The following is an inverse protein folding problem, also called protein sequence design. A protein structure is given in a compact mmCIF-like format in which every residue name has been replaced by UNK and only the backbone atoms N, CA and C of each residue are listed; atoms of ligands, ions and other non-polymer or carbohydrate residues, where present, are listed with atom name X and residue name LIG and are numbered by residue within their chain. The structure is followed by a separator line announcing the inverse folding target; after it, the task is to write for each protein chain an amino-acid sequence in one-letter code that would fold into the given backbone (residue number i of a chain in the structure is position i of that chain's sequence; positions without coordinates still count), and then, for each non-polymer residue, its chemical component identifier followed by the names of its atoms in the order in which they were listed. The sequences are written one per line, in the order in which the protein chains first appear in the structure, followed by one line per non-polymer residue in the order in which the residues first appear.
data_IF_592495878293
#
_entry.id   IF_592495878293
#
_cell.length_a   1.000
_cell.length_b   1.000
_cell.length_c   1.000
_cell.angle_alpha   90.00
_cell.angle_beta   90.00
_cell.angle_gamma   90.00
#
_symmetry.space_group_name_H-M   'P 1'
#
loop_
_entity.id
_entity.type
_entity.pdbx_description
1 polymer ?
#
# COMPACT_ATOMS: atom_id res chain seq x y z
N UNK A 1 38.98 -10.56 16.34
CA UNK A 1 38.75 -9.77 15.17
C UNK A 1 36.76 -9.58 14.86
N UNK A 2 36.44 -8.09 14.70
CA UNK A 2 35.27 -8.27 14.27
C UNK A 2 34.62 -7.97 12.50
N UNK A 3 34.41 -8.44 11.29
CA UNK A 3 33.79 -8.10 10.41
C UNK A 3 32.23 -7.76 10.55
N UNK A 4 32.06 -6.55 9.37
CA UNK A 4 30.69 -6.36 9.26
C UNK A 4 30.51 -6.25 7.83
N UNK A 5 29.72 -6.63 7.53
CA UNK A 5 29.54 -7.52 6.04
C UNK A 5 28.18 -6.50 5.78
N UNK A 6 28.11 -5.36 5.41
CA UNK A 6 26.88 -4.86 5.11
C UNK A 6 27.08 -4.64 3.26
N UNK A 7 25.54 -5.47 2.97
CA UNK A 7 25.46 -5.57 1.47
C UNK A 7 24.67 -4.08 1.10
N UNK A 8 24.63 -3.98 -0.15
CA UNK A 8 23.75 -2.64 -1.08
C UNK A 8 22.42 -2.93 -0.72
N UNK A 9 21.68 -1.97 -1.30
CA UNK A 9 20.08 -1.96 -0.38
C UNK A 9 19.81 -2.98 -2.20
N UNK A 10 18.95 -3.73 -1.63
CA UNK A 10 18.41 -5.03 -2.53
C UNK A 10 19.24 -6.42 -2.91
N UNK A 11 20.54 -6.46 -2.11
CA UNK A 11 21.23 -7.54 -2.13
C UNK A 11 21.35 -7.89 -0.18
N UNK A 12 21.76 -9.30 -0.53
CA UNK A 12 21.64 -10.04 0.59
C UNK A 12 23.64 -10.57 1.06
N UNK A 13 23.60 -10.77 1.80
CA UNK A 13 25.34 -11.65 2.03
C UNK A 13 25.01 -12.76 1.35
N UNK A 14 25.92 -13.55 0.48
CA UNK A 14 25.49 -14.77 0.27
C UNK A 14 26.64 -15.89 0.90
N UNK A 15 27.94 -15.63 1.06
CA UNK A 15 28.84 -16.36 1.66
C UNK A 15 30.24 -15.50 2.38
N UNK A 16 30.69 -15.63 3.54
CA UNK A 16 31.65 -15.10 3.87
C UNK A 16 32.45 -16.00 4.56
N UNK A 17 33.60 -15.87 3.79
CA UNK A 17 34.91 -16.71 4.37
C UNK A 17 36.14 -15.74 4.65
N UNK A 18 36.90 -16.78 5.83
CA UNK A 18 38.07 -15.62 6.53
C UNK A 18 39.16 -17.00 6.32
N UNK A 19 40.40 -17.39 5.49
CA UNK A 19 41.77 -17.40 5.41
C UNK A 19 42.17 -17.20 5.89
N UNK A 20 43.68 -18.26 6.43
CA UNK A 20 44.79 -17.79 7.01
C UNK A 20 45.91 -17.58 5.82
N UNK A 21 46.89 -17.55 6.05
CA UNK A 21 48.22 -17.48 4.58
C UNK A 21 48.16 -18.81 3.74
N UNK A 22 48.11 -19.59 4.54
CA UNK A 22 47.86 -20.86 4.25
C UNK A 22 46.89 -21.68 3.37
N UNK A 23 45.34 -20.76 2.95
CA UNK A 23 44.14 -20.74 2.73
C UNK A 23 43.03 -21.96 3.73
N UNK A 24 44.08 -21.62 4.61
CA UNK A 24 43.15 -22.77 5.79
C UNK A 24 41.86 -21.49 6.44
N UNK A 25 40.57 -22.00 6.01
CA UNK A 25 39.66 -21.40 6.94
C UNK A 25 39.43 -21.04 7.73
N UNK A 26 39.48 -19.97 8.80
CA UNK A 26 38.56 -19.79 10.08
C UNK A 26 37.16 -19.89 10.17
N UNK A 27 37.00 -19.97 11.64
CA UNK A 27 35.92 -20.04 12.12
C UNK A 27 35.08 -18.97 12.76
N UNK A 28 34.48 -18.54 11.84
CA UNK A 28 33.87 -17.49 12.29
C UNK A 28 32.30 -18.12 13.23
N UNK A 29 31.74 -16.59 13.81
CA UNK A 29 30.74 -16.94 14.96
C UNK A 29 30.22 -15.75 14.19
N UNK A 30 28.70 -15.97 13.86
CA UNK A 30 27.44 -14.65 13.85
C UNK A 30 27.40 -14.04 14.39
N UNK A 31 26.91 -12.60 15.03
CA UNK A 31 26.26 -12.10 16.02
C UNK A 31 25.50 -10.84 15.68
N UNK A 32 24.69 -11.44 14.64
CA UNK A 32 23.99 -10.78 13.95
C UNK A 32 24.36 -9.31 13.38
N UNK A 33 22.90 -8.76 12.88
CA UNK A 33 23.07 -7.41 12.04
C UNK A 33 24.57 -7.36 11.15
N UNK A 34 24.87 -8.44 10.31
CA UNK A 34 25.94 -8.94 9.44
C UNK A 34 27.18 -8.69 10.35
N UNK A 35 27.06 -8.63 11.61
CA UNK A 35 28.82 -8.51 12.34
C UNK A 35 28.79 -10.28 12.86
N UNK A 36 30.47 -10.46 12.01
CA UNK A 36 30.60 -11.83 12.32
C UNK A 36 32.06 -11.46 13.21
N UNK A 37 32.53 -12.29 13.78
CA UNK A 37 33.62 -12.55 14.53
C UNK A 37 34.17 -13.55 14.54
N UNK A 38 36.12 -13.40 14.27
CA UNK A 38 36.74 -14.74 14.13
C UNK A 38 37.93 -14.58 14.88
N UNK A 39 38.96 -15.63 15.53
CA UNK A 39 40.32 -15.60 15.99
C UNK A 39 41.01 -15.09 15.29
N UNK A 40 41.69 -13.39 15.49
CA UNK A 40 42.83 -13.49 14.39
C UNK A 40 44.33 -14.74 14.61
N UNK A 41 44.79 -15.10 13.45
CA UNK A 41 46.27 -15.93 13.77
C UNK A 41 46.96 -15.07 14.17
N UNK A 42 48.19 -15.61 13.66
CA UNK A 42 49.48 -14.31 14.01
C UNK A 42 50.14 -14.38 12.67
N UNK A 43 49.00 -14.76 11.52
CA UNK A 43 49.48 -14.35 10.33
C UNK A 43 48.61 -13.28 9.27
N UNK A 44 48.70 -12.87 8.53
CA UNK A 44 48.02 -12.51 7.25
C UNK A 44 47.03 -12.93 7.18
N UNK A 45 45.50 -12.87 6.93
CA UNK A 45 44.41 -13.17 6.77
C UNK A 45 43.86 -12.44 5.37
N UNK A 46 43.00 -13.11 4.96
CA UNK A 46 42.13 -13.11 3.62
C UNK A 46 41.15 -13.01 3.79
N UNK A 47 40.25 -11.81 3.31
CA UNK A 47 38.28 -11.88 3.80
C UNK A 47 37.73 -11.94 2.82
N UNK A 48 36.91 -12.65 2.05
CA UNK A 48 36.13 -12.68 1.34
C UNK A 48 34.52 -12.63 1.35
N UNK A 49 33.87 -12.04 0.45
CA UNK A 49 32.23 -12.25 0.92
C UNK A 49 31.68 -11.76 -0.86
N UNK A 50 30.71 -12.37 -0.74
CA UNK A 50 30.18 -12.55 -2.39
C UNK A 50 28.33 -12.09 -1.43
N UNK A 51 28.09 -11.02 -2.97
CA UNK A 51 26.95 -10.72 -2.53
C UNK A 51 25.57 -11.25 -3.37
N UNK A 52 24.35 -11.25 -3.16
CA UNK A 52 23.54 -11.91 -4.44
C UNK A 52 21.94 -10.88 -4.10
N UNK A 53 21.74 -10.69 -5.01
CA UNK A 53 20.60 -10.01 -5.12
C UNK A 53 19.32 -10.42 -4.25
N UNK A 54 18.82 -9.88 -3.26
CA UNK A 54 17.49 -10.47 -2.16
C UNK A 54 16.25 -10.76 -3.66
N UNK A 55 15.86 -11.94 -3.28
CA UNK A 55 14.95 -12.51 -4.21
C UNK A 55 13.57 -11.66 -3.63
N UNK A 56 13.37 -10.92 -4.49
CA UNK A 56 11.96 -10.44 -3.77
C UNK A 56 10.78 -11.34 -3.81
N UNK A 57 10.37 -11.78 -2.88
CA UNK A 57 9.34 -12.74 -2.63
C UNK A 57 7.35 -11.87 -2.87
N UNK A 58 6.71 -12.21 -3.15
CA UNK A 58 4.89 -11.57 -2.99
C UNK A 58 4.75 -12.25 -1.53
N UNK A 59 4.37 -11.09 -0.79
CA UNK A 59 3.17 -11.44 0.65
C UNK A 59 2.08 -12.32 0.24
N UNK A 60 1.55 -12.42 -1.13
CA UNK A 60 0.13 -12.81 -1.51
C UNK A 60 0.94 -13.62 -3.20
N UNK A 61 0.26 -14.82 -2.82
CA UNK A 61 0.57 -16.11 -4.24
C UNK A 61 0.07 -15.79 -5.56
N UNK A 62 -1.19 -14.76 -5.21
CA UNK A 62 -1.59 -14.05 -6.36
C UNK A 62 -1.16 -12.67 -6.80
N UNK A 63 -0.33 -12.08 -6.26
CA UNK A 63 0.67 -11.11 -6.86
C UNK A 63 1.80 -11.28 -6.94
N UNK A 64 2.02 -10.89 -8.76
CA UNK A 64 3.37 -10.90 -9.58
C UNK A 64 4.36 -9.61 -8.79
N UNK A 65 5.78 -10.14 -8.61
CA UNK A 65 6.40 -9.38 -7.92
C UNK A 65 6.66 -7.94 -9.44
N UNK A 66 6.11 -8.35 -10.56
CA UNK A 66 6.51 -7.57 -11.65
C UNK A 66 5.00 -6.62 -11.68
N UNK A 67 3.80 -6.76 -10.86
CA UNK A 67 2.89 -6.41 -11.34
C UNK A 67 2.72 -4.83 -10.61
N UNK A 68 2.39 -3.54 -11.51
CA UNK A 68 2.36 -2.25 -11.51
C UNK A 68 2.24 -2.39 -10.07
N UNK A 69 0.97 -3.02 -9.10
CA UNK A 69 0.49 -2.97 -8.19
C UNK A 69 1.85 -3.51 -6.49
N UNK A 70 2.25 -3.66 -7.10
CA UNK A 70 3.16 -5.00 -6.19
C UNK A 70 3.32 -4.04 -5.13
N UNK A 71 4.29 -3.11 -5.01
CA UNK A 71 5.05 -2.25 -4.16
C UNK A 71 4.21 -1.99 -3.40
N UNK A 72 2.92 -1.39 -3.84
CA UNK A 72 1.02 -0.61 -3.22
C UNK A 72 1.12 -1.92 -2.16
N UNK A 73 0.68 -3.25 -2.81
CA UNK A 73 0.54 -4.14 -1.94
C UNK A 73 1.40 -5.17 -0.92
N UNK A 74 2.27 -4.85 -1.58
CA UNK A 74 3.48 -4.85 -0.21
C UNK A 74 3.51 -3.79 0.94
N UNK A 75 3.51 -2.76 0.70
CA UNK A 75 3.28 -1.56 1.65
C UNK A 75 1.95 -1.36 2.31
N UNK A 76 0.66 -1.94 1.86
CA UNK A 76 -0.56 -2.09 2.12
C UNK A 76 -0.19 -3.16 3.21
N UNK A 77 0.53 -4.47 3.04
CA UNK A 77 0.32 -5.22 3.90
C UNK A 77 1.31 -4.97 5.20
N UNK A 78 2.08 -4.36 4.94
CA UNK A 78 3.41 -4.22 5.99
C UNK A 78 3.08 -3.09 6.70
N UNK A 79 1.68 -2.42 6.70
CA UNK A 79 1.14 -1.30 7.26
C UNK A 79 0.11 -1.83 8.08
N UNK A 80 0.18 -2.53 7.75
CA UNK A 80 -1.43 -3.78 8.19
C UNK A 80 -3.01 -3.03 7.78
N UNK A 81 -2.77 -2.48 6.57
CA UNK A 81 -3.71 -2.17 6.24
C UNK A 81 -4.77 -2.86 5.04
N UNK A 82 -4.26 -4.00 4.73
CA UNK A 82 -4.53 -5.39 4.12
C UNK A 82 -4.20 -6.47 4.71
N UNK A 83 -4.49 -7.37 5.25
CA UNK A 83 -4.34 -8.77 5.15
C UNK A 83 -4.95 -9.74 4.31
N UNK A 84 -5.32 -9.14 2.82
CA UNK A 84 -5.73 -10.45 1.60
C UNK A 84 -6.89 -10.81 2.18
N UNK A 85 -7.57 -11.75 1.37
CA UNK A 85 -8.58 -12.19 0.77
C UNK A 85 -9.02 -13.40 2.18
N UNK A 86 -7.92 -14.19 2.66
CA UNK A 86 -7.53 -15.40 3.14
C UNK A 86 -6.50 -16.49 2.01
N UNK A 87 -6.43 -17.54 2.52
CA UNK A 87 -5.22 -18.65 2.10
C UNK A 87 -4.50 -17.57 0.88
N UNK A 88 -3.57 -16.68 1.64
CA UNK A 88 -2.35 -15.96 1.06
C UNK A 88 -2.97 -15.64 -0.45
N UNK A 89 -3.84 -15.62 -0.93
CA UNK A 89 -4.53 -14.45 -1.42
C UNK A 89 -4.76 -13.03 -1.00
N UNK A 90 -4.62 -11.91 -2.10
CA UNK A 90 -4.59 -10.81 -2.06
C UNK A 90 -6.18 -9.95 -3.04
N UNK A 91 -6.65 -10.84 -4.27
CA UNK A 91 -7.36 -10.54 -4.49
C UNK A 91 -7.76 -9.38 -5.97
N UNK A 92 -6.28 -9.11 -6.48
CA UNK A 92 -6.00 -8.05 -6.63
C UNK A 92 -6.80 -7.38 -7.69
N UNK A 93 -7.83 -8.12 -8.94
CA UNK A 93 -8.87 -7.77 -9.66
C UNK A 93 -10.25 -8.02 -9.48
N UNK A 94 -10.80 -8.16 -7.97
CA UNK A 94 -11.72 -8.13 -7.02
C UNK A 94 -11.79 -6.71 -7.23
N UNK A 95 -13.30 -6.64 -7.42
CA UNK A 95 -13.85 -5.31 -7.12
C UNK A 95 -14.14 -5.04 -5.48
N UNK A 96 -13.95 -4.16 -5.41
CA UNK A 96 -14.02 -3.22 -3.54
C UNK A 96 -15.49 -3.10 -3.61
N UNK A 97 -16.15 -2.98 -2.38
CA UNK A 97 -17.35 -2.83 -1.76
C UNK A 97 -16.95 -1.36 -1.25
N UNK A 98 -17.97 -0.61 -0.55
CA UNK A 98 -18.05 0.20 0.24
C UNK A 98 -17.15 0.67 1.12
N UNK A 99 -17.57 -0.40 1.89
CA UNK A 99 -17.46 -0.92 2.97
C UNK A 99 -15.38 -1.17 3.39
N UNK A 100 -15.32 -2.21 2.29
CA UNK A 100 -13.70 -2.45 2.03
C UNK A 100 -13.29 -1.02 1.70
N UNK A 101 -13.69 -0.16 0.91
CA UNK A 101 -12.42 1.32 0.77
C UNK A 101 -12.26 2.01 1.89
N UNK A 102 -13.27 2.18 2.69
CA UNK A 102 -13.44 3.00 4.09
C UNK A 102 -12.61 2.47 4.93
N UNK A 103 -12.88 1.16 4.72
CA UNK A 103 -11.97 0.40 5.95
C UNK A 103 -10.16 0.44 5.57
N UNK A 104 -10.04 0.27 4.29
CA UNK A 104 -8.82 0.39 3.80
C UNK A 104 -7.93 2.31 4.05
N UNK A 105 -8.90 3.47 4.00
CA UNK A 105 -8.95 4.48 4.58
C UNK A 105 -8.89 4.50 5.69
N UNK A 106 -9.34 4.08 6.49
CA UNK A 106 -9.61 4.03 8.35
C UNK A 106 -7.96 3.22 8.55
N UNK A 107 -7.95 2.20 8.17
CA UNK A 107 -6.41 1.31 8.79
C UNK A 107 -5.06 2.30 8.45
N UNK A 108 -5.27 2.77 7.07
CA UNK A 108 -4.37 4.01 6.71
C UNK A 108 -4.20 5.10 7.75
N UNK A 109 -5.31 5.16 7.71
CA UNK A 109 -5.76 6.28 8.98
C UNK A 109 -4.93 5.98 10.58
N UNK A 110 -4.27 4.90 10.83
CA UNK A 110 -4.03 4.30 11.96
C UNK A 110 -5.16 3.77 12.87
N UNK A 111 -6.07 3.34 11.97
CA UNK A 111 -7.66 3.13 12.83
C UNK A 111 -7.98 4.17 13.97
N UNK A 112 -8.32 4.59 13.85
CA UNK A 112 -8.39 5.79 14.84
C UNK A 112 -10.06 5.40 14.89
N UNK A 113 -10.32 5.35 17.03
CA UNK A 113 -11.48 5.23 17.69
C UNK A 113 -12.30 6.42 17.25
N UNK A 114 -13.78 7.15 17.28
CA UNK A 114 -14.03 7.90 17.50
C UNK A 114 -15.54 7.80 18.56
N UNK A 115 -15.83 8.87 18.52
CA UNK A 115 -17.17 8.87 19.46
C UNK A 115 -18.31 9.64 18.44
N UNK A 116 -19.00 8.62 17.79
CA UNK A 116 -19.82 9.23 16.48
C UNK A 116 -21.00 8.35 16.76
N UNK A 117 -22.35 9.30 16.72
CA UNK A 117 -23.53 8.01 16.44
C UNK A 117 -24.23 7.82 15.82
N UNK A 118 -23.83 6.71 14.96
CA UNK A 118 -23.88 6.12 13.72
C UNK A 118 -25.56 5.67 13.90
N UNK A 119 -25.69 6.54 12.82
CA UNK A 119 -27.50 5.99 12.78
C UNK A 119 -27.44 5.33 11.17
N UNK A 120 -27.00 4.28 10.22
CA UNK A 120 -27.10 3.70 9.76
C UNK A 120 -27.65 1.70 10.05
N UNK A 121 -28.60 1.76 9.03
CA UNK A 121 -29.41 0.54 9.30
C UNK A 121 -29.08 -0.77 9.32
N UNK A 122 -27.96 -0.65 8.19
CA UNK A 122 -27.28 -1.42 7.36
C UNK A 122 -26.18 -1.84 7.61
N UNK A 123 -25.53 -1.09 8.63
CA UNK A 123 -24.33 -1.28 9.41
C UNK A 123 -24.10 -1.89 10.29
N UNK A 124 -24.31 -3.45 11.06
CA UNK A 124 -24.34 -4.13 11.97
C UNK A 124 -23.08 -3.91 13.36
N UNK A 125 -23.45 -3.34 14.50
CA UNK A 125 -21.90 -2.86 15.37
C UNK A 125 -21.23 -3.93 15.44
N UNK A 126 -21.00 -5.60 14.98
CA UNK A 126 -20.77 -6.36 15.36
C UNK A 126 -19.91 -6.58 13.98
N UNK A 127 -20.06 -6.12 12.86
CA UNK A 127 -19.26 -6.31 11.21
C UNK A 127 -18.14 -5.35 11.48
N UNK A 128 -16.71 -5.97 10.93
CA UNK A 128 -15.45 -5.72 10.86
C UNK A 128 -15.13 -4.28 10.32
N UNK A 129 -16.51 -3.56 9.50
CA UNK A 129 -16.24 -2.30 9.26
C UNK A 129 -17.19 -1.41 10.26
N UNK A 130 -17.58 -1.91 11.07
CA UNK A 130 -18.34 -0.65 11.54
C UNK A 130 -18.02 0.57 12.15
N UNK A 131 -16.45 0.33 13.02
CA UNK A 131 -15.60 1.53 13.13
C UNK A 131 -15.05 2.19 11.94
N UNK A 132 -14.50 1.42 10.93
CA UNK A 132 -14.41 2.25 9.51
C UNK A 132 -15.68 3.30 8.84
N UNK A 133 -16.71 2.47 9.01
CA UNK A 133 -17.86 3.90 8.42
C UNK A 133 -17.92 4.60 9.79
N UNK A 134 -18.16 4.53 11.11
CA UNK A 134 -18.39 5.59 11.91
C UNK A 134 -17.36 6.60 11.53
N UNK A 135 -15.63 6.11 11.53
CA UNK A 135 -14.74 6.98 11.45
C UNK A 135 -15.00 8.37 9.85
N UNK A 136 -15.53 6.99 8.95
CA UNK A 136 -15.67 7.68 7.76
C UNK A 136 -17.07 8.86 7.78
N UNK A 137 -17.43 8.59 8.50
CA UNK A 137 -18.98 9.28 8.52
C UNK A 137 -18.69 10.52 9.14
N UNK A 138 -17.70 10.33 10.56
CA UNK A 138 -17.30 11.63 11.35
C UNK A 138 -16.30 12.53 10.89
N UNK A 139 -15.49 11.73 10.00
CA UNK A 139 -14.60 12.72 9.67
C UNK A 139 -14.88 13.30 8.11
N UNK A 140 -16.60 12.88 7.75
CA UNK A 140 -16.70 13.49 6.35
C UNK A 140 -16.02 12.77 5.07
N UNK A 141 -15.39 11.88 5.21
CA UNK A 141 -14.89 10.99 4.06
C UNK A 141 -15.89 10.33 3.10
N UNK A 142 -16.90 9.56 4.09
CA UNK A 142 -17.95 9.21 3.17
C UNK A 142 -19.05 9.84 3.94
N UNK A 143 -20.14 9.27 3.17
CA UNK A 143 -21.49 9.68 3.17
C UNK A 143 -22.54 8.61 2.88
N UNK A 144 -23.67 8.53 3.51
CA UNK A 144 -24.52 7.29 3.11
C UNK A 144 -25.09 7.20 1.98
N UNK A 145 -25.73 6.49 1.28
CA UNK A 145 -26.25 6.29 -0.09
C UNK A 145 -28.10 7.16 -0.07
N UNK A 146 -28.50 6.88 1.45
CA UNK A 146 -29.85 7.23 1.86
C UNK A 146 -29.27 8.07 3.08
N UNK A 147 -30.41 8.77 3.75
CA UNK A 147 -30.61 9.33 5.12
C UNK A 147 -30.03 8.03 6.36
N UNK A 148 -30.28 7.06 5.86
CA UNK A 148 -29.86 5.82 6.84
C UNK A 148 -29.47 4.50 6.53
N UNK A 149 -28.47 4.54 5.61
CA UNK A 149 -28.09 3.33 4.73
C UNK A 149 -26.47 3.73 4.29
N UNK A 150 -26.39 2.96 4.55
CA UNK A 150 -24.40 3.23 3.58
C UNK A 150 -23.60 2.45 2.73
N UNK A 151 -25.06 1.40 2.27
CA UNK A 151 -24.50 0.36 1.57
C UNK A 151 -23.52 -0.46 1.62
N UNK A 152 -22.59 -0.96 2.39
CA UNK A 152 -21.27 -1.13 2.62
C UNK A 152 -21.33 -2.41 1.90
N UNK A 153 -21.77 -2.98 1.18
CA UNK A 153 -21.77 -4.01 0.34
C UNK A 153 -21.77 -3.98 -1.21
N UNK A 154 -22.10 -2.77 -1.14
CA UNK A 154 -22.59 -2.27 -3.26
C UNK A 154 -20.69 -1.98 -2.95
N UNK A 155 -20.28 -2.30 -4.57
CA UNK A 155 -19.01 -1.90 -5.60
C UNK A 155 -18.98 -0.26 -5.58
N UNK A 156 -17.86 -0.36 -5.21
CA UNK A 156 -17.95 1.23 -5.52
C UNK A 156 -17.01 1.88 -6.53
N UNK A 157 -17.08 2.74 -7.34
CA UNK A 157 -16.86 2.93 -8.54
C UNK A 157 -15.19 3.65 -8.27
N UNK A 158 -14.43 3.85 -9.27
CA UNK A 158 -13.66 3.99 -8.91
C UNK A 158 -13.69 5.99 -9.11
N UNK A 159 -14.41 6.31 -9.26
CA UNK A 159 -14.76 7.70 -9.39
C UNK A 159 -14.95 8.13 -7.32
N UNK A 160 -15.82 7.12 -7.03
CA UNK A 160 -16.35 7.20 -5.55
C UNK A 160 -15.45 6.97 -4.38
N UNK A 161 -14.23 6.27 -4.92
CA UNK A 161 -13.18 5.77 -4.45
C UNK A 161 -11.82 6.85 -4.43
N UNK A 162 -11.98 7.56 -5.52
CA UNK A 162 -11.07 8.76 -5.89
C UNK A 162 -11.91 10.13 -4.75
N UNK A 163 -13.24 9.96 -4.62
CA UNK A 163 -13.72 11.17 -4.35
C UNK A 163 -13.74 10.79 -1.94
N UNK A 164 -13.04 9.44 -2.10
CA UNK A 164 -13.37 8.95 -0.45
C UNK A 164 -12.03 9.59 -0.06
N UNK A 165 -11.16 9.10 -0.94
CA UNK A 165 -9.14 9.23 -0.74
C UNK A 165 -9.62 11.00 -0.76
N UNK A 166 -10.07 11.79 -1.72
CA UNK A 166 -9.68 13.15 -1.82
C UNK A 166 -10.56 13.92 -0.34
N UNK A 167 -11.37 13.46 0.15
CA UNK A 167 -11.97 13.88 1.21
C UNK A 167 -11.18 13.58 2.63
N UNK A 168 -10.48 13.25 2.51
CA UNK A 168 -9.38 12.43 3.57
C UNK A 168 -8.33 13.05 3.59
N UNK A 169 -7.31 12.95 2.43
CA UNK A 169 -6.01 13.59 2.42
C UNK A 169 -5.50 14.68 1.62
N UNK A 170 -6.89 15.78 1.32
CA UNK A 170 -6.83 16.69 0.65
C UNK A 170 -6.50 17.73 1.71
N UNK A 171 -5.20 18.32 2.06
CA UNK A 171 -5.47 19.86 2.42
C UNK A 171 -6.07 20.86 1.79
N UNK A 172 -6.45 21.30 2.60
CA UNK A 172 -7.14 22.82 2.27
C UNK A 172 -6.50 23.04 0.57
N UNK A 173 -7.83 23.42 0.13
CA UNK A 173 -7.76 24.50 -1.05
C UNK A 173 -6.28 24.38 -2.47
N UNK A 174 -6.74 22.95 -2.84
CA UNK A 174 -6.21 22.93 -4.11
C UNK A 174 -6.55 23.42 -5.07
N UNK A 175 -5.65 24.11 -5.91
CA UNK A 175 -6.08 25.13 -7.36
C UNK A 175 -6.08 23.86 -8.26
N UNK A 176 -7.33 23.83 -8.68
CA UNK A 176 -7.51 21.95 -9.27
C UNK A 176 -7.24 22.37 -11.07
N UNK A 177 -6.18 21.87 -11.63
CA UNK A 177 -6.66 21.92 -12.68
C UNK A 177 -7.81 21.54 -13.34
N UNK A 178 -7.88 21.67 -14.38
CA UNK A 178 -8.68 20.87 -15.60
C UNK A 178 -8.27 19.57 -16.35
N UNK A 179 -7.57 18.33 -15.30
CA UNK A 179 -6.72 17.74 -15.97
C UNK A 179 -7.51 16.71 -16.40
N UNK A 180 -8.97 16.71 -16.18
CA UNK A 180 -10.31 15.78 -16.37
C UNK A 180 -10.28 15.93 -17.78
N UNK A 181 -10.01 17.28 -18.73
CA UNK A 181 -10.26 17.42 -19.81
C UNK A 181 -9.64 16.61 -20.96
N UNK A 182 -8.16 16.56 -20.83
CA UNK A 182 -7.78 15.56 -21.09
C UNK A 182 -7.80 14.35 -21.67
N UNK A 183 -8.64 13.17 -21.16
CA UNK A 183 -9.15 12.41 -21.64
C UNK A 183 -10.59 12.01 -21.99
N UNK A 184 -10.74 10.93 -23.06
CA UNK A 184 -11.88 10.93 -23.76
C UNK A 184 -12.85 10.63 -23.58
N UNK A 185 -12.90 10.21 -22.08
CA UNK A 185 -14.42 9.61 -21.10
C UNK A 185 -14.62 10.84 -20.21
N UNK A 186 -14.09 12.16 -20.60
CA UNK A 186 -13.84 13.28 -19.30
C UNK A 186 -15.87 13.79 -18.53
N UNK A 187 -16.24 13.74 -19.64
CA UNK A 187 -17.79 13.86 -19.49
C UNK A 187 -18.58 12.62 -18.69
N UNK A 188 -17.94 11.60 -18.70
CA UNK A 188 -18.22 10.73 -17.64
C UNK A 188 -18.00 10.80 -16.30
N UNK A 189 -16.93 11.54 -16.06
CA UNK A 189 -16.73 11.65 -14.42
C UNK A 189 -17.75 12.23 -13.66
N UNK A 190 -18.68 12.18 -12.45
CA UNK A 190 -19.79 12.59 -12.29
C UNK A 190 -19.41 13.78 -11.30
N UNK A 191 -20.33 14.59 -11.33
CA UNK A 191 -19.90 16.18 -11.01
C UNK A 191 -19.72 16.11 -9.61
N UNK A 192 -19.26 15.24 -8.62
CA UNK A 192 -19.48 15.61 -7.14
C UNK A 192 -18.06 14.73 -7.20
N UNK A 193 -17.39 13.89 -8.50
CA UNK A 193 -15.93 13.85 -8.34
C UNK A 193 -15.27 14.32 -9.09
N UNK A 194 -15.68 15.18 -9.50
CA UNK A 194 -14.65 16.49 -10.55
C UNK A 194 -13.25 17.08 -9.78
N UNK A 195 -13.82 17.67 -8.28
CA UNK A 195 -12.66 18.33 -8.02
C UNK A 195 -11.45 16.98 -7.68
N UNK A 196 -12.22 15.89 -6.74
CA UNK A 196 -11.34 14.62 -6.65
C UNK A 196 -10.34 14.21 -7.18
N UNK A 197 -11.21 14.32 -8.74
CA UNK A 197 -10.22 13.23 -9.81
C UNK A 197 -9.13 14.58 -10.65
N UNK A 198 -9.89 15.75 -10.44
CA UNK A 198 -8.65 16.27 -10.88
C UNK A 198 -7.64 16.79 -10.27
N UNK A 199 -7.49 16.51 -8.58
CA UNK A 199 -6.75 16.35 -7.19
C UNK A 199 -5.90 15.02 -7.70
N UNK A 200 -6.45 13.94 -7.83
CA UNK A 200 -5.99 12.49 -7.96
C UNK A 200 -4.35 12.56 -9.54
N UNK A 201 -5.25 13.86 -10.51
CA UNK A 201 -4.85 13.60 -11.49
C UNK A 201 -3.38 14.30 -11.61
N UNK A 202 -3.16 15.60 -10.85
CA UNK A 202 -2.34 16.64 -10.49
C UNK A 202 -0.91 16.20 -9.50
N UNK A 203 -1.91 14.86 -8.27
CA UNK A 203 -0.65 14.23 -7.54
C UNK A 203 -0.41 12.90 -8.15
N UNK A 204 -0.81 12.75 -9.22
CA UNK A 204 -0.22 11.28 -9.72
C UNK A 204 -0.66 10.66 -9.21
N UNK A 205 -2.00 10.29 -8.38
CA UNK A 205 -2.59 9.36 -7.36
C UNK A 205 -3.24 8.72 -8.72
N UNK A 206 -3.91 8.92 -9.80
CA UNK A 206 -4.68 8.52 -10.75
C UNK A 206 -4.01 9.10 -11.81
N UNK A 207 -3.85 7.70 -12.73
CA UNK A 207 -2.92 8.41 -14.19
C UNK A 207 -4.29 7.29 -15.51
N UNK A 208 -4.79 6.58 -15.12
CA UNK A 208 -6.11 6.41 -16.16
C UNK A 208 -5.13 5.02 -17.17
N UNK A 209 -5.98 4.96 -18.36
CA UNK A 209 -5.71 3.97 -18.54
C UNK A 209 -5.58 4.19 -20.49
N UNK A 210 -4.14 4.47 -21.06
CA UNK A 210 -4.38 5.41 -21.92
C UNK A 210 -5.18 7.05 -21.88
N UNK A 211 -6.31 6.90 -23.03
CA UNK A 211 -6.96 7.94 -23.16
C UNK A 211 -7.90 8.03 -21.88
N UNK A 212 -8.34 7.18 -21.05
CA UNK A 212 -9.39 7.01 -20.39
C UNK A 212 -9.63 6.65 -18.76
N UNK A 213 -10.14 7.52 -18.11
CA UNK A 213 -10.27 7.28 -16.66
C UNK A 213 -11.63 6.47 -16.58
N UNK A 214 -12.20 6.13 -16.75
CA UNK A 214 -12.89 4.69 -16.31
C UNK A 214 -13.60 5.15 -15.38
N UNK A 215 -14.08 6.09 -14.79
CA UNK A 215 -14.66 6.64 -13.78
C UNK A 215 -15.98 5.85 -12.87
N UNK A 216 -16.60 5.53 -13.76
CA UNK A 216 -18.21 4.52 -13.61
C UNK A 216 -17.54 3.50 -13.70
N UNK A 217 -16.35 2.12 -13.83
CA UNK A 217 -15.68 1.16 -13.73
C UNK A 217 -15.78 1.10 -12.18
N UNK A 218 -15.71 -0.53 -11.44
CA UNK A 218 -15.46 -0.43 -10.50
C UNK A 218 -14.26 -0.48 -9.99
N UNK A 219 -13.78 -0.08 -8.49
CA UNK A 219 -12.48 -0.04 -8.25
C UNK A 219 -12.02 -1.13 -7.33
N UNK A 220 -11.26 -1.95 -8.22
CA UNK A 220 -9.98 -3.03 -7.68
C UNK A 220 -9.69 -3.02 -6.96
N UNK A 221 -9.49 -3.97 -5.90
CA UNK A 221 -8.02 -4.09 -4.51
C UNK A 221 -7.02 -3.45 -5.26
N UNK A 222 -6.21 -3.78 -6.31
CA UNK A 222 -5.22 -3.20 -6.72
C UNK A 222 -5.45 -1.84 -6.68
N UNK A 223 -6.24 -1.51 -7.23
CA UNK A 223 -6.07 -0.18 -8.12
C UNK A 223 -6.62 0.92 -6.56
N UNK A 224 -7.01 0.61 -5.48
CA UNK A 224 -7.59 1.41 -4.02
C UNK A 224 -6.16 1.39 -3.39
N UNK A 225 -5.35 -0.04 -3.34
CA UNK A 225 -4.29 0.12 -2.20
C UNK A 225 -3.21 1.08 -3.46
N UNK A 226 -2.78 0.96 -4.71
CA UNK A 226 -1.99 1.55 -5.76
C UNK A 226 -2.14 3.25 -5.23
N UNK A 227 -3.60 3.53 -5.73
CA UNK A 227 -3.92 5.05 -4.81
C UNK A 227 -3.32 5.77 -3.67
N UNK A 228 -3.58 4.58 -2.49
CA UNK A 228 -3.14 5.27 -0.96
C UNK A 228 -1.90 5.16 -1.09
N UNK A 229 -1.49 4.18 -1.47
CA UNK A 229 0.25 4.32 -1.82
C UNK A 229 1.27 5.54 -2.26
N UNK A 230 0.14 6.08 -3.53
CA UNK A 230 0.75 6.78 -4.27
C UNK A 230 0.55 8.32 -3.34
N UNK A 231 -0.75 8.23 -2.57
CA UNK A 231 -0.94 9.65 -1.77
C UNK A 231 -0.66 9.91 -0.54
N UNK A 232 0.20 8.27 -0.07
CA UNK A 232 0.82 8.30 1.22
C UNK A 232 2.66 8.81 0.82
N UNK A 233 3.18 8.41 -0.16
CA UNK A 233 4.54 8.18 -0.49
C UNK A 233 4.80 9.66 -0.44
N UNK A 234 4.65 10.83 -0.77
CA UNK A 234 4.41 12.72 -0.43
C UNK A 234 4.47 13.18 0.95
N UNK A 235 4.66 12.84 2.22
CA UNK A 235 4.07 12.48 3.26
C UNK A 235 4.96 12.46 4.21
#
# INVERSE_FOLDING_TARGET
MTITAKPDSGYQLDDLTVTDKNGKELKLTDKGNGKYTFTMPASKVEINATFVKEVETSPFSDVSTSAYYYEAVKWAQEKGITGGIGNGLFGPNQPCTRAQIVTFLWRAAGSPVVNYAMNMSDVPEGSYYAEAVRWALSEGVATGTTGNTFSPDSECTRAQAVAFLFRYAASEAVTLQELVSGFSDADSVPGYALPAMNWALAEEIVQGNGSKLMPNDSCTRAQIVTFLFRAYQDK
#
